data_IF_276184876536
#
_entry.id   IF_276184876536
#
_cell.length_a   1.000
_cell.length_b   1.000
_cell.length_c   1.000
_cell.angle_alpha   90.00
_cell.angle_beta   90.00
_cell.angle_gamma   90.00
#
_symmetry.space_group_name_H-M   'P 1'
#
loop_
_entity.id
_entity.type
_entity.pdbx_description
1 polymer ?
#
# COMPACT_ATOMS: atom_id res chain seq x y z
N UNK A 1 13.91 13.30 0.31
CA UNK A 1 12.85 12.99 1.32
C UNK A 1 12.69 11.97 1.77
N UNK A 2 13.28 11.14 2.60
CA UNK A 2 12.83 10.28 2.99
C UNK A 2 11.49 9.68 3.66
N UNK A 3 10.99 9.57 2.68
CA UNK A 3 9.39 8.87 3.03
C UNK A 3 9.70 7.99 4.55
N UNK A 4 9.27 8.42 5.30
CA UNK A 4 9.19 7.96 6.60
C UNK A 4 7.77 7.58 6.79
N UNK A 5 7.29 6.62 6.15
CA UNK A 5 5.85 5.73 6.32
C UNK A 5 6.29 4.87 7.66
N UNK A 6 6.28 6.06 8.61
CA UNK A 6 5.39 5.73 10.53
C UNK A 6 4.40 5.17 9.80
N UNK A 7 4.16 4.08 11.26
CA UNK A 7 2.92 3.07 10.76
C UNK A 7 1.97 4.25 11.00
N UNK A 8 0.91 4.91 9.96
CA UNK A 8 -0.32 5.93 10.51
C UNK A 8 -1.16 4.60 10.19
N UNK A 9 -1.45 4.27 11.96
CA UNK A 9 -2.76 3.38 11.44
C UNK A 9 -4.17 4.58 11.11
N UNK A 10 -4.33 3.87 9.92
CA UNK A 10 -5.29 4.51 8.90
C UNK A 10 -6.48 5.05 9.95
N UNK A 11 -6.75 6.13 10.10
CA UNK A 11 -8.34 6.89 10.73
C UNK A 11 -9.08 5.62 10.29
N UNK A 12 -10.20 5.02 11.44
CA UNK A 12 -10.72 4.01 11.40
C UNK A 12 -12.33 3.96 10.52
N UNK A 13 -12.38 5.47 10.02
CA UNK A 13 -13.32 5.83 9.10
C UNK A 13 -13.19 6.00 7.52
N UNK A 14 -11.84 5.62 7.22
CA UNK A 14 -11.42 5.41 5.98
C UNK A 14 -11.73 4.13 5.60
N UNK A 15 -12.58 4.11 4.80
CA UNK A 15 -13.01 2.85 3.99
C UNK A 15 -12.05 1.98 3.81
N UNK A 16 -12.06 0.34 4.05
CA UNK A 16 -11.00 -0.21 3.66
C UNK A 16 -10.25 -0.08 2.46
N UNK A 17 -8.51 0.31 2.72
CA UNK A 17 -7.91 0.86 1.21
C UNK A 17 -7.22 -0.50 0.81
N UNK A 18 -7.40 -1.41 -0.30
CA UNK A 18 -6.51 -2.35 -0.58
C UNK A 18 -5.14 -2.19 -0.60
N UNK A 19 -4.99 -0.38 -0.77
CA UNK A 19 -3.30 -0.26 -0.49
C UNK A 19 -2.73 -0.06 0.58
N UNK A 20 -3.34 -0.31 2.03
CA UNK A 20 -2.85 -0.29 3.24
C UNK A 20 -2.60 -2.16 3.33
N UNK A 21 -3.69 -3.16 2.72
CA UNK A 21 -2.95 -4.56 2.51
C UNK A 21 -1.77 -4.65 2.29
N UNK A 22 -1.74 -4.36 1.06
CA UNK A 22 -0.16 -4.42 0.03
C UNK A 22 0.39 -4.15 1.17
N UNK A 23 0.76 -2.84 1.69
CA UNK A 23 1.60 -2.08 2.84
C UNK A 23 1.80 -2.95 3.83
N UNK A 24 1.05 -3.15 4.38
CA UNK A 24 1.30 -4.27 5.41
C UNK A 24 1.84 -5.47 5.20
N UNK A 25 1.29 -6.30 3.79
CA UNK A 25 1.58 -7.45 3.52
C UNK A 25 3.43 -7.22 3.05
N UNK A 26 4.09 -6.42 3.00
CA UNK A 26 5.50 -5.87 2.51
C UNK A 26 6.18 -5.57 3.76
N UNK A 27 5.49 -5.22 4.57
CA UNK A 27 5.99 -5.12 6.18
C UNK A 27 6.26 -6.22 6.81
N UNK A 28 5.01 -7.11 6.93
CA UNK A 28 5.58 -8.10 7.30
C UNK A 28 6.91 -9.22 6.87
N UNK A 29 6.73 -9.13 5.61
CA UNK A 29 7.74 -9.71 4.86
C UNK A 29 8.92 -9.50 5.59
N UNK A 30 9.34 -7.64 5.54
CA UNK A 30 10.40 -6.95 5.65
C UNK A 30 10.46 -7.51 7.27
N UNK A 31 9.82 -7.46 8.19
CA UNK A 31 9.36 -7.70 9.71
C UNK A 31 10.23 -9.24 10.10
N UNK A 32 10.04 -10.39 9.25
CA UNK A 32 10.27 -11.81 9.20
C UNK A 32 12.09 -11.50 8.36
N UNK A 33 12.20 -11.08 7.86
CA UNK A 33 13.91 -10.81 7.36
C UNK A 33 14.40 -10.03 8.43
N UNK A 34 14.03 -9.41 8.91
CA UNK A 34 14.82 -8.24 9.88
C UNK A 34 14.14 -7.71 11.60
N UNK A 35 14.69 -9.62 11.99
CA UNK A 35 13.44 -9.17 13.14
C UNK A 35 14.14 -8.28 14.36
N UNK A 36 15.15 -7.95 14.51
CA UNK A 36 15.66 -6.90 15.31
C UNK A 36 15.78 -5.31 14.74
N UNK A 37 14.55 -5.35 13.78
CA UNK A 37 14.62 -3.74 13.59
C UNK A 37 13.31 -3.05 14.07
N UNK A 38 12.54 -2.14 14.63
CA UNK A 38 11.81 -1.82 15.25
C UNK A 38 10.90 -1.17 14.11
N UNK A 39 12.01 -0.33 13.40
CA UNK A 39 11.39 0.53 12.24
C UNK A 39 11.99 0.30 10.83
N UNK A 40 11.19 -0.26 9.84
CA UNK A 40 11.71 -0.09 8.80
C UNK A 40 11.23 0.68 7.52
N UNK A 41 12.09 1.76 6.97
CA UNK A 41 11.98 2.32 5.64
C UNK A 41 12.33 1.39 4.36
N UNK A 42 11.70 1.83 3.38
CA UNK A 42 11.28 1.07 2.02
C UNK A 42 10.91 2.15 1.61
N UNK A 43 11.78 2.20 0.09
CA UNK A 43 11.28 2.93 -1.05
C UNK A 43 10.14 2.59 -1.74
N UNK A 44 9.85 3.30 -2.57
CA UNK A 44 8.03 2.78 -3.18
C UNK A 44 8.62 2.00 -4.83
N UNK A 45 9.73 2.27 -4.98
CA UNK A 45 10.36 1.44 -5.96
C UNK A 45 10.32 -0.34 -5.59
N UNK A 46 11.08 -0.16 -4.09
CA UNK A 46 11.06 -1.46 -3.71
C UNK A 46 9.74 -2.23 -3.24
N UNK A 47 8.58 -2.04 -2.81
CA UNK A 47 7.35 -1.71 -2.88
C UNK A 47 6.68 -2.36 -4.10
N UNK A 48 7.26 -1.52 -5.14
CA UNK A 48 6.60 -1.98 -6.88
C UNK A 48 7.04 -3.09 -7.18
N UNK A 49 8.85 -3.68 -6.90
CA UNK A 49 9.51 -4.53 -7.46
C UNK A 49 9.13 -5.85 -6.81
N UNK A 50 8.36 -5.53 -5.35
CA UNK A 50 7.93 -6.94 -4.61
C UNK A 50 6.24 -7.26 -5.11
N UNK A 51 5.61 -6.42 -5.86
CA UNK A 51 4.74 -6.60 -6.41
C UNK A 51 4.49 -7.03 -7.54
N UNK A 52 5.59 -6.46 -8.26
CA UNK A 52 5.87 -7.54 -9.67
C UNK A 52 6.18 -8.99 -9.82
N UNK A 53 6.88 -9.15 -8.21
CA UNK A 53 7.54 -10.57 -7.90
C UNK A 53 6.32 -11.46 -7.37
N UNK A 54 5.36 -10.83 -7.03
CA UNK A 54 3.64 -11.19 -7.06
C UNK A 54 3.28 -12.30 -8.05
N UNK A 55 3.29 -13.55 -7.94
CA UNK A 55 2.71 -13.93 -9.04
C UNK A 55 1.36 -14.05 -9.67
N UNK A 56 0.49 -13.61 -8.97
CA UNK A 56 -0.66 -12.94 -8.91
C UNK A 56 -0.99 -11.93 -7.97
N UNK A 57 -1.66 -11.05 -8.27
CA UNK A 57 -2.16 -9.81 -7.39
C UNK A 57 -3.10 -9.07 -8.42
N UNK A 58 -4.83 -9.17 -7.71
CA UNK A 58 -6.17 -8.82 -8.12
C UNK A 58 -6.39 -8.15 -6.85
N UNK A 59 -7.21 -6.82 -7.20
CA UNK A 59 -8.14 -5.82 -6.30
C UNK A 59 -9.18 -6.09 -6.58
N UNK A 60 -10.06 -6.61 -5.86
CA UNK A 60 -11.55 -6.47 -5.99
C UNK A 60 -12.07 -5.25 -5.11
N UNK A 61 -12.81 -4.08 -5.68
CA UNK A 61 -13.29 -2.61 -5.58
C UNK A 61 -14.80 -2.60 -5.86
N UNK A 62 -15.38 -2.42 -4.95
CA UNK A 62 -17.16 -2.71 -4.57
C UNK A 62 -17.76 -1.73 -5.29
N UNK A 63 -18.22 -1.60 -6.21
CA UNK A 63 -18.96 -0.65 -6.75
C UNK A 63 -20.16 -0.79 -6.94
N UNK A 64 -21.07 0.62 -5.84
CA UNK A 64 -22.29 0.93 -5.55
C UNK A 64 -23.88 0.45 -6.52
N UNK A 65 -22.63 1.65 -7.65
CA UNK A 65 -23.88 1.60 -8.48
C UNK A 65 -24.28 0.25 -9.57
N UNK A 66 -23.41 -0.68 -9.54
CA UNK A 66 -23.85 -1.82 -9.84
C UNK A 66 -24.04 -2.92 -9.22
N UNK A 67 -23.50 -2.73 -7.70
CA UNK A 67 -23.69 -3.81 -6.63
C UNK A 67 -22.65 -4.95 -6.97
N UNK A 68 -21.40 -4.64 -7.72
CA UNK A 68 -20.65 -5.73 -7.88
C UNK A 68 -19.24 -5.25 -7.70
N UNK A 69 -18.42 -6.01 -7.75
CA UNK A 69 -17.53 -6.36 -7.58
C UNK A 69 -16.56 -6.53 -8.99
N UNK A 70 -15.76 -5.36 -8.72
CA UNK A 70 -14.58 -4.44 -10.51
C UNK A 70 -12.93 -5.55 -10.07
N UNK A 71 -12.61 -6.40 -10.41
CA UNK A 71 -11.74 -6.77 -10.76
C UNK A 71 -10.89 -5.75 -11.02
N UNK A 72 -9.47 -5.74 -10.39
CA UNK A 72 -8.33 -4.47 -11.04
C UNK A 72 -7.03 -5.11 -10.92
N UNK A 73 -6.32 -5.31 -11.87
CA UNK A 73 -4.59 -5.56 -11.98
C UNK A 73 -3.34 -4.81 -11.02
N UNK A 74 -2.42 -5.74 -10.87
CA UNK A 74 -1.53 -4.93 -10.81
C UNK A 74 -1.22 -3.53 -10.80
N UNK A 75 -1.31 -3.41 -12.07
CA UNK A 75 -0.66 -2.06 -12.42
C UNK A 75 -1.75 -1.10 -12.05
N UNK A 76 -3.24 -1.08 -11.96
CA UNK A 76 -3.53 -0.34 -11.34
C UNK A 76 -3.91 -0.51 -9.77
N UNK A 77 -3.40 -1.03 -9.08
CA UNK A 77 -3.29 -1.24 -7.63
C UNK A 77 -1.44 -0.39 -7.48
N UNK A 78 -0.46 -0.10 -8.04
CA UNK A 78 0.51 0.28 -8.24
C UNK A 78 0.15 2.20 -8.27
N UNK A 79 -0.65 2.09 -9.29
CA UNK A 79 -1.11 4.08 -9.52
C UNK A 79 -1.37 4.23 -7.91
N UNK A 80 -2.90 3.49 -7.74
CA UNK A 80 -3.63 4.28 -6.77
C UNK A 80 -2.34 4.17 -4.90
N UNK A 81 -1.09 3.09 -5.31
CA UNK A 81 -0.53 3.07 -3.98
C UNK A 81 0.22 4.87 -4.47
N UNK A 82 0.63 5.01 -5.11
CA UNK A 82 1.68 6.24 -5.81
C UNK A 82 0.52 7.04 -5.52
N UNK A 83 -0.39 7.58 -5.86
CA UNK A 83 -0.90 8.65 -5.85
C UNK A 83 -1.21 8.21 -4.42
N UNK A 84 -1.91 7.94 -3.78
CA UNK A 84 -1.77 8.04 -2.09
C UNK A 84 -0.66 8.23 -1.46
N UNK A 85 0.35 7.31 -1.25
CA UNK A 85 2.04 8.25 -1.34
C UNK A 85 1.89 9.55 -1.40
N UNK A 86 1.72 9.98 -2.58
CA UNK A 86 2.19 11.39 -3.18
C UNK A 86 1.16 12.60 -2.42
N UNK A 87 -0.10 12.10 -1.94
CA UNK A 87 -0.97 12.81 -1.05
C UNK A 87 -0.64 12.81 0.25
N UNK A 88 0.10 11.60 1.03
CA UNK A 88 0.61 11.65 2.16
C UNK A 88 1.86 12.76 2.68
N UNK A 89 2.25 12.71 1.33
CA UNK A 89 3.77 13.56 1.88
C UNK A 89 3.57 14.95 1.71
N UNK A 90 2.07 14.70 0.36
CA UNK A 90 1.50 16.64 0.46
C UNK A 90 1.43 17.10 1.83
N UNK A 91 0.33 16.23 2.76
CA UNK A 91 -0.13 16.15 3.76
C UNK A 91 0.77 16.70 5.21
N UNK A 92 1.95 15.76 4.96
CA UNK A 92 2.58 15.69 5.94
C UNK A 92 3.96 16.93 6.12
N UNK A 93 3.53 17.80 4.71
CA UNK A 93 4.86 19.28 4.68
C UNK A 93 3.73 19.98 5.16
N UNK A 94 2.90 20.12 5.58
CA UNK A 94 1.62 21.07 5.80
C UNK A 94 1.49 21.81 7.15
#
# INVERSE_FOLDING_TARGET
PKSEISLIEPPRHLGFSPLLGVCKMYEEHLKRMNPNSPSITYDISQLFDFIDDLADLSCLVYRADTQTYQPYNKDWIKEKIYVLLRRQAQQAGK
#
